data_IF_498135824178
#
_entry.id   IF_498135824178
#
_cell.length_a   1.000
_cell.length_b   1.000
_cell.length_c   1.000
_cell.angle_alpha   90.00
_cell.angle_beta   90.00
_cell.angle_gamma   90.00
#
_symmetry.space_group_name_H-M   'P 1'
#
loop_
_entity.id
_entity.type
_entity.pdbx_description
1 polymer ?
#
# COMPACT_ATOMS: atom_id res chain seq x y z
N UNK A 1 7.16 -22.97 -14.13
CA UNK A 1 7.15 -21.89 -12.47
C UNK A 1 6.26 -21.00 -12.62
N UNK A 2 5.82 -20.36 -11.93
CA UNK A 2 5.03 -19.54 -11.85
C UNK A 2 5.66 -17.90 -11.22
N UNK A 3 5.01 -17.16 -11.95
CA UNK A 3 5.41 -15.64 -11.42
C UNK A 3 5.09 -15.33 -10.68
N UNK A 4 5.70 -14.86 -9.64
CA UNK A 4 4.61 -13.79 -7.94
C UNK A 4 4.11 -12.42 -9.24
N UNK A 5 3.08 -12.09 -9.00
CA UNK A 5 2.65 -10.65 -9.26
C UNK A 5 2.65 -9.99 -7.73
N UNK A 6 3.25 -9.00 -8.07
CA UNK A 6 3.24 -8.07 -6.99
C UNK A 6 2.37 -6.70 -6.72
N UNK A 7 1.46 -6.36 -6.01
CA UNK A 7 0.20 -5.52 -5.71
C UNK A 7 1.21 -4.45 -4.86
N UNK A 8 0.65 -3.02 -5.85
CA UNK A 8 1.10 -1.90 -4.87
C UNK A 8 0.15 -1.62 -3.67
N UNK A 9 0.46 -1.22 -2.51
CA UNK A 9 -0.43 -0.83 -1.54
C UNK A 9 0.13 1.07 -1.33
N UNK A 10 -1.16 1.69 -0.96
CA UNK A 10 -0.92 3.07 -0.33
C UNK A 10 -1.28 2.95 0.63
N UNK A 11 -0.43 3.26 2.05
CA UNK A 11 -0.48 2.93 3.29
C UNK A 11 -0.71 4.88 4.07
N UNK A 12 -1.81 4.93 4.38
CA UNK A 12 -1.71 6.59 5.09
C UNK A 12 -1.59 6.08 6.69
N UNK A 13 -0.75 6.51 7.33
CA UNK A 13 -0.38 6.61 8.62
C UNK A 13 -0.54 7.50 9.39
N UNK A 14 -1.05 7.73 10.45
CA UNK A 14 -0.75 9.10 11.78
C UNK A 14 0.50 8.71 12.19
N UNK A 15 1.27 9.68 12.24
CA UNK A 15 2.14 9.83 13.05
C UNK A 15 2.18 9.53 14.55
N UNK A 16 0.75 10.28 15.40
CA UNK A 16 0.47 9.08 16.60
C UNK A 16 0.18 7.60 16.32
N UNK A 17 0.22 7.15 16.01
CA UNK A 17 -0.02 5.78 15.42
C UNK A 17 1.45 4.99 15.43
N UNK A 18 1.97 5.65 14.27
CA UNK A 18 3.08 5.24 13.46
C UNK A 18 4.21 5.95 13.32
N UNK A 19 5.06 6.61 14.56
CA UNK A 19 5.98 8.14 14.50
C UNK A 19 6.93 7.58 13.49
N UNK A 20 7.33 6.09 13.15
CA UNK A 20 8.51 6.23 12.07
C UNK A 20 7.55 5.05 10.89
N UNK A 21 8.13 5.90 9.75
CA UNK A 21 7.49 5.16 8.36
C UNK A 21 7.33 3.37 8.51
N UNK A 22 8.49 3.12 9.43
CA UNK A 22 9.06 1.59 9.21
C UNK A 22 7.90 1.11 10.07
N UNK A 23 6.97 1.77 11.00
CA UNK A 23 6.38 1.01 11.36
C UNK A 23 4.65 1.44 10.96
N UNK A 24 4.54 2.03 9.85
CA UNK A 24 3.60 2.54 9.24
C UNK A 24 3.34 0.63 8.28
N UNK A 25 2.15 0.00 8.75
CA UNK A 25 1.51 -1.49 7.78
C UNK A 25 0.15 -1.18 7.63
N UNK A 26 -0.05 -2.42 7.39
CA UNK A 26 -1.65 -2.74 6.76
C UNK A 26 -2.46 -2.74 7.80
N UNK A 27 -2.12 -3.20 9.19
CA UNK A 27 -2.50 -3.60 10.47
C UNK A 27 -2.90 -1.70 11.15
N UNK A 28 -2.06 -1.17 10.86
CA UNK A 28 -2.02 0.14 11.61
C UNK A 28 -2.23 1.06 10.80
N UNK A 29 -2.24 1.27 9.36
CA UNK A 29 -2.95 2.75 8.44
C UNK A 29 -3.93 2.81 9.11
N UNK A 30 -4.02 3.99 8.76
CA UNK A 30 -5.29 4.77 8.79
C UNK A 30 -6.23 4.69 7.42
N UNK A 31 -5.30 4.47 6.47
CA UNK A 31 -5.99 3.86 5.15
C UNK A 31 -5.06 3.24 4.57
N UNK A 32 -5.74 2.25 3.36
CA UNK A 32 -4.94 1.43 2.93
C UNK A 32 -5.64 1.15 1.39
N UNK A 33 -4.81 1.97 0.45
CA UNK A 33 -5.47 1.95 -0.90
C UNK A 33 -4.35 0.64 -1.65
N UNK A 34 -5.26 0.53 -2.68
CA UNK A 34 -4.65 -0.45 -3.89
C UNK A 34 -4.54 0.03 -5.23
N UNK A 35 -3.09 -0.28 -5.39
CA UNK A 35 -2.55 0.48 -7.35
C UNK A 35 -3.68 -0.56 -7.92
N UNK A 36 -4.06 0.34 -9.07
CA UNK A 36 -5.55 -1.16 -10.05
C UNK A 36 -4.36 -2.04 -11.08
N UNK A 37 -3.37 -2.60 -10.69
CA UNK A 37 -2.43 -2.90 -11.84
C UNK A 37 -1.25 -3.54 -10.72
N UNK A 38 -0.78 -5.16 -11.74
CA UNK A 38 0.24 -6.12 -11.07
C UNK A 38 1.55 -5.68 -11.68
N UNK A 39 2.08 -6.10 -10.69
CA UNK A 39 3.69 -5.69 -11.24
C UNK A 39 4.78 -6.97 -10.92
N UNK A 40 5.53 -7.55 -12.20
CA UNK A 40 6.29 -8.68 -12.14
C UNK A 40 7.17 -8.22 -10.87
N UNK A 41 7.82 -7.26 -11.15
CA UNK A 41 9.11 -6.68 -10.82
C UNK A 41 8.73 -5.41 -9.30
N UNK A 42 9.94 -6.09 -8.42
CA UNK A 42 9.72 -4.84 -7.40
C UNK A 42 9.61 -3.32 -7.34
N UNK A 43 11.06 -3.14 -8.28
CA UNK A 43 11.09 -2.16 -9.12
C UNK A 43 10.00 -1.31 -9.35
N UNK A 44 9.51 -1.63 -10.38
CA UNK A 44 8.83 -1.16 -11.32
C UNK A 44 6.93 -0.97 -10.33
N UNK A 45 7.05 -1.82 -9.29
CA UNK A 45 5.91 -1.84 -8.39
C UNK A 45 6.06 -0.57 -7.78
N UNK A 46 7.33 -0.17 -7.18
CA UNK A 46 7.10 1.18 -6.19
C UNK A 46 7.49 2.08 -7.05
N UNK A 47 7.79 2.29 -8.38
CA UNK A 47 7.77 3.31 -9.18
C UNK A 47 6.19 3.92 -9.63
N UNK A 48 5.39 2.59 -9.89
CA UNK A 48 4.43 2.65 -10.42
C UNK A 48 3.41 3.28 -9.27
N UNK A 49 3.71 2.40 -8.19
CA UNK A 49 2.92 3.33 -6.49
C UNK A 49 3.56 4.43 -6.52
N UNK A 50 4.34 5.07 -6.93
CA UNK A 50 5.06 6.26 -6.39
C UNK A 50 4.23 7.84 -7.41
N UNK A 51 3.97 7.11 -8.92
CA UNK A 51 3.12 8.01 -9.73
C UNK A 51 1.75 7.54 -9.92
N UNK A 52 1.07 6.76 -8.82
CA UNK A 52 -0.12 6.79 -8.74
C UNK A 52 -0.36 7.61 -7.49
N UNK A 53 0.39 7.76 -6.50
CA UNK A 53 0.47 8.94 -5.81
C UNK A 53 0.16 10.27 -6.45
N UNK A 54 1.33 10.04 -7.08
CA UNK A 54 1.57 12.04 -7.43
C UNK A 54 -0.37 12.22 -8.13
N UNK A 55 -0.97 11.38 -9.20
CA UNK A 55 -1.72 11.84 -10.63
C UNK A 55 -2.71 11.60 -9.58
N UNK A 56 -2.95 11.24 -7.94
CA UNK A 56 -4.23 11.20 -6.75
C UNK A 56 -4.32 12.43 -6.26
N UNK A 57 -5.60 12.77 -5.67
CA UNK A 57 -5.93 13.81 -4.54
C UNK A 57 -5.10 13.46 -3.22
N UNK A 58 -4.98 11.83 -2.89
CA UNK A 58 -4.68 11.28 -1.83
C UNK A 58 -3.30 12.45 -1.45
N UNK A 59 -2.29 12.06 -1.93
CA UNK A 59 -1.04 12.70 -1.95
C UNK A 59 -1.17 14.32 -1.62
N UNK A 60 -2.12 14.73 -2.34
CA UNK A 60 -2.32 16.02 -1.89
C UNK A 60 -3.01 16.46 -0.69
N UNK A 61 -4.08 15.79 -0.29
CA UNK A 61 -5.16 16.13 0.76
C UNK A 61 -4.49 15.70 2.45
N UNK A 62 -3.31 15.22 2.23
CA UNK A 62 -2.44 14.45 3.28
C UNK A 62 -2.67 15.63 4.59
N UNK A 63 -3.47 15.18 5.50
CA UNK A 63 -3.36 15.90 6.86
C UNK A 63 -1.70 16.12 7.25
N UNK A 64 -1.00 17.17 7.84
CA UNK A 64 0.17 17.58 8.59
C UNK A 64 0.62 15.87 9.52
N UNK A 65 -0.19 16.10 10.30
CA UNK A 65 0.04 14.65 10.98
C UNK A 65 -0.14 13.16 10.30
N UNK A 66 -0.27 12.92 8.76
CA UNK A 66 -0.30 11.83 8.25
C UNK A 66 1.13 11.86 7.42
N UNK A 67 1.32 10.33 7.13
CA UNK A 67 2.51 9.99 6.46
C UNK A 67 2.10 8.88 5.27
N UNK A 68 2.92 8.94 3.92
CA UNK A 68 2.40 8.12 3.34
C UNK A 68 3.78 7.14 2.86
N UNK A 69 2.89 5.81 2.73
CA UNK A 69 4.01 4.77 2.29
C UNK A 69 3.76 4.03 1.50
N UNK A 70 4.40 3.63 0.50
CA UNK A 70 4.13 2.79 -1.04
C UNK A 70 4.65 1.11 -0.44
N UNK A 71 3.75 0.15 -0.26
CA UNK A 71 4.67 -1.03 -0.07
C UNK A 71 3.80 -1.74 -1.29
N UNK A 72 5.08 -3.03 -1.69
CA UNK A 72 4.88 -4.30 -2.35
C UNK A 72 4.62 -5.06 -2.15
N UNK A 73 3.61 -5.63 -2.50
CA UNK A 73 3.61 -7.22 -1.48
C UNK A 73 3.02 -8.49 -2.39
N UNK A 74 3.06 -9.29 -2.13
CA UNK A 74 2.70 -10.94 -3.57
C UNK A 74 0.94 -10.34 -3.60
N UNK A 75 0.62 -9.64 -4.37
CA UNK A 75 -0.99 -10.10 -4.94
C UNK A 75 -1.54 -11.41 -3.99
N UNK A 76 -0.98 -12.38 -4.01
CA UNK A 76 -2.06 -13.84 -3.87
C UNK A 76 -1.81 -13.46 -1.98
N UNK A 77 -1.21 -13.18 -1.32
CA UNK A 77 -0.95 -12.72 0.09
C UNK A 77 -2.11 -11.86 0.34
N UNK A 78 -1.73 -10.89 -0.16
CA UNK A 78 -3.04 -9.32 -0.16
C UNK A 78 -4.50 -10.48 0.11
N UNK A 79 -4.96 -11.28 -1.73
CA UNK A 79 -5.84 -11.47 -1.99
C UNK A 79 -5.95 -12.80 -0.67
N UNK A 80 -5.46 -13.34 0.15
CA UNK A 80 -5.86 -14.47 1.16
C UNK A 80 -6.40 -13.21 2.68
N UNK A 81 -5.29 -12.61 2.63
CA UNK A 81 -5.88 -11.36 3.58
C UNK A 81 -6.87 -10.63 3.65
N UNK A 82 -7.49 -10.47 2.26
CA UNK A 82 -8.99 -10.22 2.22
C UNK A 82 -10.08 -11.04 2.32
N UNK A 83 -9.65 -12.29 1.89
CA UNK A 83 -10.35 -13.31 1.66
C UNK A 83 -11.15 -13.93 3.34
N UNK A 84 -10.03 -13.90 3.75
CA UNK A 84 -10.15 -14.20 5.34
C UNK A 84 -10.69 -13.28 5.68
N UNK A 85 -10.72 -11.83 6.07
CA UNK A 85 -11.96 -10.67 6.39
C UNK A 85 -13.04 -11.27 6.05
N UNK A 86 -13.13 -11.46 4.84
CA UNK A 86 -14.38 -11.55 4.12
C UNK A 86 -15.15 -13.08 4.56
N UNK A 87 -14.45 -13.72 5.12
CA UNK A 87 -15.06 -14.88 5.35
C UNK A 87 -15.90 -15.03 6.33
N UNK A 88 -15.97 -14.13 7.22
CA UNK A 88 -16.84 -13.86 8.31
C UNK A 88 -17.68 -13.28 8.43
#
# INVERSE_FOLDING_TARGET
MERAMLSALVLICSVALAPDLRDCTRGNATAVMRVPAEFANPVTCLMHGQAYLAQTSVGQELADDERIKVVCARTETIDASVRRVGAH
#
